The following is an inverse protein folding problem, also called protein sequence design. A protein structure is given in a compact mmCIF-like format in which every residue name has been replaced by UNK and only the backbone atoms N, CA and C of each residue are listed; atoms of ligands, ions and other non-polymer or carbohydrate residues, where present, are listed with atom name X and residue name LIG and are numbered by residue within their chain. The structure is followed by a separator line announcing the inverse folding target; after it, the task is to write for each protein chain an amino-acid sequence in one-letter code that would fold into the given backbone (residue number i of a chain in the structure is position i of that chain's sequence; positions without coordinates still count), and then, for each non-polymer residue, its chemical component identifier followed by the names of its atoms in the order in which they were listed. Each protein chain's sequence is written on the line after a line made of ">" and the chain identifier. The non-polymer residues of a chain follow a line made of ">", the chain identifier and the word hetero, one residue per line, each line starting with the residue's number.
data_IF_682660308373
#
_entry.id   IF_682660308373
#
_cell.length_a   1.000
_cell.length_b   1.000
_cell.length_c   1.000
_cell.angle_alpha   90.00
_cell.angle_beta   90.00
_cell.angle_gamma   90.00
#
_symmetry.space_group_name_H-M   'P 1'
#
loop_
_entity.id
_entity.type
_entity.pdbx_description
1 polymer ?
#
# COMPACT_ATOMS: atom_id res chain seq x y z
N UNK A 1 -2.25 -6.32 -35.30
CA UNK A 1 -3.11 -7.22 -34.33
C UNK A 1 -2.37 -6.76 -33.02
N UNK A 2 -2.77 -6.43 -32.08
CA UNK A 2 -2.86 -6.06 -30.88
C UNK A 2 -2.65 -7.87 -29.90
N UNK A 3 -1.78 -7.72 -28.75
CA UNK A 3 -1.25 -8.34 -28.36
C UNK A 3 -2.49 -8.79 -27.40
N UNK A 4 -3.11 -9.89 -27.21
CA UNK A 4 -4.49 -10.35 -26.58
C UNK A 4 -3.76 -10.04 -25.11
N UNK A 5 -4.24 -8.96 -24.60
CA UNK A 5 -4.05 -8.69 -22.61
C UNK A 5 -4.78 -10.16 -22.51
N UNK A 6 -3.80 -11.21 -21.68
CA UNK A 6 -4.28 -12.23 -20.77
C UNK A 6 -4.38 -11.69 -19.21
N UNK A 7 -5.67 -11.75 -19.08
CA UNK A 7 -5.91 -11.09 -17.26
C UNK A 7 -6.10 -12.81 -17.11
N UNK A 8 -5.47 -12.57 -15.56
CA UNK A 8 -5.88 -13.67 -14.66
C UNK A 8 -6.53 -13.35 -13.59
N UNK A 9 -7.42 -12.94 -13.12
CA UNK A 9 -8.48 -12.54 -12.10
C UNK A 9 -7.27 -13.09 -10.18
N UNK A 10 -7.11 -14.25 -10.49
CA UNK A 10 -6.13 -14.71 -8.92
C UNK A 10 -5.24 -14.37 -9.13
N UNK A 11 -3.91 -13.95 -9.87
CA UNK A 11 -2.96 -13.29 -9.99
C UNK A 11 -3.04 -11.82 -9.69
N UNK A 12 -3.78 -11.07 -9.83
CA UNK A 12 -4.52 -9.77 -9.26
C UNK A 12 -4.84 -9.58 -8.46
N UNK A 13 -5.60 -10.91 -7.50
CA UNK A 13 -6.02 -11.01 -6.17
C UNK A 13 -4.92 -11.63 -5.37
N UNK A 14 -4.35 -12.02 -5.51
CA UNK A 14 -3.08 -12.62 -5.42
C UNK A 14 -1.84 -11.11 -4.83
N UNK A 15 -1.64 -10.94 -5.89
CA UNK A 15 -1.24 -9.62 -5.82
C UNK A 15 -1.44 -8.47 -4.69
N UNK A 16 -2.93 -8.32 -4.76
CA UNK A 16 -3.80 -7.67 -4.11
C UNK A 16 -3.23 -7.57 -2.78
N UNK A 17 -3.62 -8.92 -2.53
CA UNK A 17 -3.34 -9.22 -0.93
C UNK A 17 -1.53 -8.77 0.04
N UNK A 18 -1.07 -9.16 -1.07
CA UNK A 18 0.52 -8.99 -1.17
C UNK A 18 0.88 -7.76 -0.68
N UNK A 19 0.39 -6.88 -1.49
CA UNK A 19 0.29 -5.34 -1.61
C UNK A 19 -0.34 -5.03 -0.11
N UNK A 20 -1.35 -5.04 0.29
CA UNK A 20 -2.03 -5.57 1.73
C UNK A 20 -1.13 -5.39 2.68
N UNK A 21 -0.06 -6.51 2.60
CA UNK A 21 0.55 -7.12 3.66
C UNK A 21 1.77 -6.27 3.83
N UNK A 22 2.12 -5.96 2.71
CA UNK A 22 3.48 -4.98 2.81
C UNK A 22 2.73 -3.77 3.59
N UNK A 23 1.83 -2.73 2.92
CA UNK A 23 1.54 -1.71 3.76
C UNK A 23 1.44 -1.97 5.49
N UNK A 24 0.86 -3.26 5.64
CA UNK A 24 0.57 -3.63 7.29
C UNK A 24 1.80 -3.78 7.79
N UNK A 25 2.62 -4.52 7.51
CA UNK A 25 4.13 -4.27 7.42
C UNK A 25 4.91 -3.25 7.33
N UNK A 26 4.93 -2.01 6.67
CA UNK A 26 5.62 -0.85 6.40
C UNK A 26 4.79 0.22 7.77
N UNK A 27 3.48 -0.16 8.26
CA UNK A 27 2.35 0.39 9.32
C UNK A 27 3.30 0.07 10.68
N UNK A 28 3.35 -0.92 10.81
CA UNK A 28 3.98 -1.88 11.79
C UNK A 28 5.75 -0.88 12.56
N UNK A 29 5.96 -1.36 11.11
CA UNK A 29 8.13 -0.55 11.22
C UNK A 29 7.88 0.66 11.50
N UNK A 30 6.60 1.63 10.95
CA UNK A 30 6.53 3.29 11.37
C UNK A 30 6.22 3.67 12.42
N UNK A 31 5.36 2.46 13.34
CA UNK A 31 4.85 2.60 14.28
C UNK A 31 5.99 2.22 15.84
N UNK A 32 6.79 1.57 15.63
CA UNK A 32 7.85 1.28 16.37
C UNK A 32 8.67 1.87 15.71
N UNK A 33 9.06 2.90 15.14
CA UNK A 33 10.03 3.61 14.75
C UNK A 33 9.39 5.11 15.32
N UNK A 34 8.37 5.39 15.52
CA UNK A 34 7.16 6.40 15.59
C UNK A 34 7.46 6.51 17.88
N UNK A 35 7.89 5.35 18.44
CA UNK A 35 7.89 5.19 19.56
C UNK A 35 9.03 5.26 20.02
N UNK A 36 10.32 5.08 19.30
CA UNK A 36 11.60 5.43 19.62
C UNK A 36 11.98 6.53 19.01
N UNK A 37 11.48 7.28 18.52
CA UNK A 37 11.37 8.33 18.43
C UNK A 37 11.27 9.24 19.36
N UNK A 38 10.02 9.36 19.83
CA UNK A 38 9.15 9.99 21.67
C UNK A 38 9.91 9.71 22.58
N UNK A 39 10.34 8.57 22.52
CA UNK A 39 11.27 7.79 23.87
C UNK A 39 13.05 9.21 23.50
N UNK A 40 13.19 9.33 22.06
CA UNK A 40 14.57 9.73 22.28
C UNK A 40 14.35 11.18 22.40
N UNK A 41 12.88 11.85 22.32
CA UNK A 41 12.66 13.29 22.07
C UNK A 41 13.39 14.06 22.87
N UNK A 42 13.06 13.80 23.96
CA UNK A 42 13.96 14.41 25.55
C UNK A 42 15.20 14.71 25.66
N UNK A 43 16.03 14.27 24.88
CA UNK A 43 17.50 14.18 24.85
C UNK A 43 17.62 15.08 23.64
N UNK A 44 17.40 15.62 22.72
CA UNK A 44 17.22 16.65 21.50
C UNK A 44 17.11 18.38 21.96
N UNK A 45 18.16 19.00 22.20
CA UNK A 45 18.52 20.28 22.41
C UNK A 45 18.96 21.42 21.26
N UNK A 46 18.13 22.38 21.38
CA UNK A 46 18.79 23.73 20.25
C UNK A 46 17.88 23.43 19.04
N UNK A 47 19.31 24.27 17.70
CA UNK A 47 19.08 24.15 16.75
C UNK A 47 18.73 22.63 16.09
N UNK A 48 19.29 21.94 16.86
CA UNK A 48 19.41 20.68 15.90
C UNK A 48 17.69 19.62 15.60
N UNK A 49 17.41 20.19 17.79
CA UNK A 49 16.04 19.54 17.71
C UNK A 49 15.11 19.99 16.34
N UNK A 50 15.40 21.71 16.38
CA UNK A 50 14.35 21.85 15.33
C UNK A 50 14.24 21.07 14.12
N UNK A 51 15.98 21.27 13.90
CA UNK A 51 15.79 20.60 12.57
C UNK A 51 15.72 18.79 12.23
N UNK A 52 15.71 17.80 13.43
CA UNK A 52 15.83 16.81 13.29
C UNK A 52 13.73 16.61 13.53
N UNK A 53 12.55 17.79 14.03
CA UNK A 53 11.28 17.45 14.09
C UNK A 53 11.33 17.70 12.58
N UNK A 54 11.76 18.90 11.98
CA UNK A 54 11.36 19.17 10.60
C UNK A 54 11.74 17.38 9.53
N UNK A 55 12.59 17.06 9.72
CA UNK A 55 12.82 15.36 9.31
C UNK A 55 11.87 14.53 9.35
N UNK A 56 11.68 14.59 10.66
CA UNK A 56 10.10 13.53 11.32
C UNK A 56 9.20 13.67 10.47
N UNK A 57 8.56 15.19 10.41
CA UNK A 57 8.03 15.43 9.69
C UNK A 57 7.26 15.22 8.61
N UNK A 58 8.90 15.07 7.60
CA UNK A 58 8.94 15.02 6.82
C UNK A 58 8.57 13.30 6.04
N UNK A 59 9.20 12.36 7.03
CA UNK A 59 9.40 11.10 7.19
C UNK A 59 7.90 10.64 6.91
N UNK A 60 6.93 10.88 8.18
CA UNK A 60 5.48 10.99 8.70
C UNK A 60 4.77 11.20 7.40
N UNK A 61 5.14 12.02 6.48
CA UNK A 61 4.38 12.52 5.33
C UNK A 61 4.33 11.39 4.45
N UNK A 62 6.05 11.44 3.83
CA UNK A 62 6.32 9.98 3.19
C UNK A 62 5.93 9.04 3.26
N UNK A 63 5.50 8.60 4.84
CA UNK A 63 5.24 7.19 5.33
C UNK A 63 3.48 7.34 4.90
N UNK A 64 2.92 8.06 5.15
CA UNK A 64 1.52 8.00 4.98
C UNK A 64 1.30 7.81 3.74
N UNK A 65 1.69 8.55 2.85
CA UNK A 65 2.08 8.34 1.22
C UNK A 65 1.99 7.28 0.60
N UNK A 66 3.02 6.57 1.29
CA UNK A 66 3.00 5.02 0.95
C UNK A 66 1.97 3.86 1.51
N UNK A 67 1.67 4.25 2.56
CA UNK A 67 0.76 3.15 2.64
C UNK A 67 -0.91 3.35 2.00
N UNK A 68 -0.93 4.93 1.89
CA UNK A 68 -1.89 5.35 1.33
C UNK A 68 -1.93 4.99 -0.48
N UNK A 69 -1.06 4.55 -1.05
CA UNK A 69 -0.87 3.86 -2.24
C UNK A 69 -0.91 2.80 -2.17
N UNK A 70 -0.13 1.86 -1.12
CA UNK A 70 -0.71 0.46 -1.19
C UNK A 70 -2.03 0.02 -1.19
N UNK A 71 -2.33 0.74 -0.07
CA UNK A 71 -4.52 0.42 -0.16
C UNK A 71 -4.97 1.04 -0.73
N UNK A 72 -4.44 1.93 -2.14
CA UNK A 72 -5.21 2.19 -3.39
C UNK A 72 -4.87 1.46 -4.47
N UNK A 73 -3.50 0.46 -4.36
CA UNK A 73 -3.17 -0.28 -5.42
C UNK A 73 -3.67 -2.01 -4.91
N UNK A 74 -3.66 -1.99 -3.89
CA UNK A 74 -4.33 -3.43 -3.11
C UNK A 74 -5.62 -3.46 -3.56
N UNK A 75 -6.96 -1.95 -3.20
CA UNK A 75 -8.15 -1.94 -3.35
C UNK A 75 -8.29 -2.15 -5.05
N UNK A 76 -7.34 -1.72 -5.77
CA UNK A 76 -7.74 -1.41 -7.13
C UNK A 76 -7.53 -2.83 -7.83
N UNK A 77 -6.40 -3.68 -7.44
CA UNK A 77 -6.22 -5.07 -7.53
C UNK A 77 -7.26 -5.71 -7.43
N UNK A 78 -8.07 -5.96 -6.11
CA UNK A 78 -8.91 -6.61 -6.31
C UNK A 78 -10.61 -6.64 -6.76
N UNK A 79 -10.37 -5.11 -6.66
CA UNK A 79 -11.47 -4.45 -7.75
C UNK A 79 -11.70 -4.89 -8.90
N UNK A 80 -10.49 -5.17 -9.91
CA UNK A 80 -9.74 -5.61 -11.27
C UNK A 80 -10.14 -6.94 -11.20
N UNK A 81 -9.95 -8.12 -9.97
CA UNK A 81 -9.62 -9.36 -9.95
C UNK A 81 -11.41 -9.83 -10.01
N UNK A 82 -12.68 -9.06 -9.02
CA UNK A 82 -13.88 -9.22 -9.26
C UNK A 82 -14.28 -8.86 -10.55
N UNK A 83 -14.17 -7.97 -11.33
CA UNK A 83 -14.57 -7.21 -12.65
C UNK A 83 -14.27 -8.23 -13.42
N UNK A 84 -13.60 -8.47 -13.51
CA UNK A 84 -12.25 -9.79 -14.52
C UNK A 84 -13.33 -11.16 -14.11
N UNK A 85 -13.48 -11.24 -12.93
CA UNK A 85 -14.03 -12.84 -12.59
C UNK A 85 -15.45 -13.13 -13.51
N UNK A 86 -16.31 -11.67 -12.99
CA UNK A 86 -17.67 -11.21 -13.90
C UNK A 86 -17.87 -11.37 -14.57
N UNK A 87 -17.24 -10.54 -15.45
CA UNK A 87 -17.06 -10.75 -17.29
C UNK A 87 -16.52 -11.90 -17.96
N UNK A 88 -15.29 -13.04 -17.21
CA UNK A 88 -15.61 -13.93 -17.70
C UNK A 88 -16.81 -15.05 -17.44
N UNK A 89 -17.52 -14.96 -16.47
CA UNK A 89 -18.44 -15.88 -15.84
C UNK A 89 -19.85 -15.64 -16.95
N UNK A 90 -19.66 -14.30 -17.22
CA UNK A 90 -20.94 -13.74 -18.20
C UNK A 90 -20.91 -13.98 -19.51
N UNK A 91 -19.13 -14.02 -20.16
CA UNK A 91 -19.16 -14.35 -21.42
C UNK A 91 -19.35 -15.87 -21.31
N UNK A 92 -18.85 -16.80 -20.37
CA UNK A 92 -18.96 -18.32 -20.31
C UNK A 92 -20.65 -18.69 -20.49
N UNK A 93 -21.45 -17.87 -19.81
CA UNK A 93 -23.15 -17.92 -19.86
C UNK A 93 -23.42 -17.63 -21.38
N UNK A 94 -23.01 -16.68 -21.68
CA UNK A 94 -23.41 -16.19 -23.05
C UNK A 94 -23.02 -17.41 -24.12
N UNK A 95 -22.34 -18.17 -24.02
CA UNK A 95 -22.17 -19.16 -24.76
C UNK A 95 -22.24 -20.47 -24.73
N UNK A 96 -23.26 -20.42 -23.25
CA UNK A 96 -23.88 -21.82 -23.47
C UNK A 96 -24.92 -22.06 -23.92
#
# INVERSE_FOLDING_TARGET
>A
MADALRVIPEVLSHVGTQLADHGDRLLAVHQLCLAQIEDAQAGWIGASAGALSALLDGWARAGSAHLDRFGRHSAGMQLAAAGFTELDQHNAAALR
#
